data_IF_361564220121
#
_entry.id   IF_361564220121
#
_cell.length_a   1.000
_cell.length_b   1.000
_cell.length_c   1.000
_cell.angle_alpha   90.00
_cell.angle_beta   90.00
_cell.angle_gamma   90.00
#
_symmetry.space_group_name_H-M   'P 1'
#
loop_
_entity.id
_entity.type
_entity.pdbx_description
1 polymer ?
#
# COMPACT_ATOMS: atom_id res chain seq x y z
N UNK A 1 2.92 -25.77 3.48
CA UNK A 1 2.04 -24.77 4.45
C UNK A 1 3.67 -23.30 4.50
N UNK A 2 3.26 -22.71 4.04
CA UNK A 2 4.39 -21.44 4.07
C UNK A 2 4.15 -20.73 5.61
N UNK A 3 5.61 -20.48 5.73
CA UNK A 3 5.99 -19.63 6.86
C UNK A 3 4.62 -18.27 7.40
N UNK A 4 4.12 -18.01 6.29
CA UNK A 4 3.19 -16.41 6.46
C UNK A 4 1.79 -17.30 6.67
N UNK A 5 1.36 -18.67 6.19
CA UNK A 5 0.60 -19.35 6.36
C UNK A 5 0.05 -19.95 7.76
N UNK A 6 1.23 -19.99 8.10
CA UNK A 6 1.17 -20.55 9.74
C UNK A 6 0.96 -19.25 10.31
N UNK A 7 1.67 -18.28 10.46
CA UNK A 7 1.27 -17.28 11.31
C UNK A 7 -0.08 -17.02 11.05
N UNK A 8 -0.63 -16.95 9.87
CA UNK A 8 -2.14 -16.45 9.79
C UNK A 8 -2.94 -17.27 10.16
N UNK A 9 -2.60 -18.62 10.18
CA UNK A 9 -3.79 -19.42 10.99
C UNK A 9 -3.33 -19.34 12.67
N UNK A 10 -2.38 -19.07 13.27
CA UNK A 10 -2.28 -18.93 14.46
C UNK A 10 -3.48 -17.58 15.01
N UNK A 11 -2.56 -16.57 13.82
CA UNK A 11 -3.50 -14.87 14.39
C UNK A 11 -4.77 -15.28 14.43
N UNK A 12 -5.78 -15.94 13.27
CA UNK A 12 -7.06 -16.25 13.36
C UNK A 12 -7.49 -17.07 14.54
N UNK A 13 -6.55 -18.25 15.02
CA UNK A 13 -7.42 -19.06 15.96
C UNK A 13 -7.34 -18.29 16.98
N UNK A 14 -6.10 -17.75 17.37
CA UNK A 14 -6.31 -16.78 18.45
C UNK A 14 -7.14 -15.63 18.51
N UNK A 15 -7.97 -15.71 17.81
CA UNK A 15 -8.85 -14.32 17.63
C UNK A 15 -10.07 -15.26 17.99
N UNK A 16 -10.36 -16.33 17.85
CA UNK A 16 -11.56 -17.11 18.50
C UNK A 16 -12.74 -16.86 17.64
N UNK A 17 -13.18 -16.09 16.46
CA UNK A 17 -14.00 -15.66 15.95
C UNK A 17 -14.34 -16.93 14.65
N UNK A 18 -15.50 -17.60 14.77
CA UNK A 18 -15.72 -18.52 13.18
C UNK A 18 -15.80 -17.77 12.49
N UNK A 19 -15.11 -18.16 10.86
CA UNK A 19 -15.01 -17.37 9.89
C UNK A 19 -14.52 -16.21 9.76
N UNK A 20 -13.95 -15.86 10.62
CA UNK A 20 -13.32 -14.69 10.57
C UNK A 20 -12.01 -14.72 9.81
N UNK A 21 -12.09 -14.07 8.27
CA UNK A 21 -11.05 -13.47 7.49
C UNK A 21 -10.52 -11.67 7.74
N UNK A 22 -9.39 -11.65 8.00
CA UNK A 22 -8.46 -10.76 7.57
C UNK A 22 -7.37 -10.64 6.32
N UNK A 23 -8.55 -9.81 4.93
CA UNK A 23 -7.90 -9.78 4.01
C UNK A 23 -6.34 -9.26 4.07
N UNK A 24 -5.04 -10.21 3.88
CA UNK A 24 -3.48 -9.56 3.73
C UNK A 24 -2.84 -10.33 2.71
N UNK A 25 -1.64 -9.57 2.61
CA UNK A 25 -1.18 -9.18 1.39
C UNK A 25 0.39 -9.29 2.02
N UNK A 26 1.27 -10.48 1.76
CA UNK A 26 2.80 -10.32 1.63
C UNK A 26 3.53 -9.41 0.56
N UNK A 27 4.49 -8.72 0.88
CA UNK A 27 5.03 -7.92 -0.02
C UNK A 27 6.11 -8.36 0.14
N UNK A 28 7.27 -8.51 -1.40
CA UNK A 28 8.39 -8.67 -1.45
C UNK A 28 9.21 -7.77 -2.66
N UNK A 29 10.52 -6.85 -1.49
CA UNK A 29 10.99 -6.22 -2.53
C UNK A 29 12.31 -6.80 -3.34
N UNK A 30 12.74 -6.81 -4.14
CA UNK A 30 13.18 -7.17 -5.62
C UNK A 30 14.34 -5.64 -5.85
N UNK A 31 15.78 -5.29 -5.46
CA UNK A 31 16.70 -4.37 -5.78
C UNK A 31 17.28 -4.95 -7.30
N UNK A 32 17.79 -3.86 -7.74
CA UNK A 32 18.33 -4.36 -9.14
C UNK A 32 19.59 -5.19 -9.53
N UNK A 33 19.92 -5.25 -8.19
CA UNK A 33 21.29 -6.78 -8.40
C UNK A 33 20.20 -8.03 -8.23
N UNK A 34 18.75 -8.23 -7.23
CA UNK A 34 18.58 -9.31 -7.00
C UNK A 34 18.32 -10.02 -8.32
N UNK A 35 18.29 -11.43 -8.20
CA UNK A 35 17.39 -12.10 -9.20
C UNK A 35 15.75 -12.55 -8.54
N UNK A 36 14.88 -11.91 -9.37
CA UNK A 36 13.05 -12.40 -9.28
C UNK A 36 13.15 -14.11 -9.96
N UNK A 37 12.83 -15.03 -9.07
CA UNK A 37 12.34 -16.22 -9.60
C UNK A 37 11.32 -16.35 -10.62
N UNK A 38 11.80 -17.10 -11.50
CA UNK A 38 10.66 -17.66 -12.27
C UNK A 38 9.56 -17.64 -12.45
N UNK A 39 8.82 -18.31 -11.05
CA UNK A 39 7.83 -18.41 -10.23
C UNK A 39 7.40 -16.92 -10.08
N UNK A 40 8.04 -15.91 -10.33
CA UNK A 40 7.42 -14.58 -9.35
C UNK A 40 7.27 -13.55 -10.89
N UNK A 41 8.00 -13.75 -12.17
CA UNK A 41 8.13 -13.25 -12.89
C UNK A 41 6.89 -13.37 -13.86
N UNK A 42 6.32 -14.87 -14.01
CA UNK A 42 4.80 -15.38 -14.34
C UNK A 42 3.83 -14.66 -13.58
N UNK A 43 4.24 -13.45 -12.64
CA UNK A 43 2.98 -13.00 -11.99
C UNK A 43 3.00 -11.42 -12.44
N UNK A 44 3.81 -11.02 -13.30
CA UNK A 44 4.15 -10.10 -13.68
C UNK A 44 2.69 -9.20 -15.03
N UNK A 45 1.59 -8.80 -14.87
CA UNK A 45 0.83 -8.27 -16.02
C UNK A 45 1.44 -7.30 -17.16
N UNK A 46 1.35 -8.02 -18.22
CA UNK A 46 2.23 -7.42 -19.11
C UNK A 46 0.91 -6.19 -20.15
N UNK A 47 -0.25 -6.95 -20.11
CA UNK A 47 -1.46 -5.86 -21.14
C UNK A 47 -1.92 -5.33 -20.36
N UNK A 48 -2.20 -5.14 -18.73
CA UNK A 48 -2.88 -4.01 -18.05
C UNK A 48 -2.15 -3.49 -17.41
N UNK A 49 -2.17 -1.88 -16.50
CA UNK A 49 -1.32 -1.64 -15.34
C UNK A 49 -2.10 -1.75 -13.83
N UNK A 50 -1.54 -2.07 -13.22
CA UNK A 50 -2.18 -1.78 -11.53
C UNK A 50 -1.53 -0.96 -10.96
N UNK A 51 -2.49 0.17 -10.17
CA UNK A 51 -2.13 0.96 -9.22
C UNK A 51 -1.44 0.04 -7.75
N UNK A 52 -0.16 0.56 -7.01
CA UNK A 52 0.04 -0.35 -6.00
C UNK A 52 -1.33 -0.57 -4.83
N UNK A 53 -2.08 0.29 -5.03
CA UNK A 53 -3.40 -0.28 -3.81
C UNK A 53 -4.55 -1.51 -4.76
N UNK A 54 -4.61 -1.50 -6.12
CA UNK A 54 -5.44 -2.46 -7.00
C UNK A 54 -4.35 -3.87 -6.78
N UNK A 55 -3.18 -3.78 -6.77
CA UNK A 55 -1.98 -4.84 -6.54
C UNK A 55 -2.46 -5.78 -4.98
N UNK A 56 -2.34 -4.79 -4.17
CA UNK A 56 -2.94 -5.16 -2.76
C UNK A 56 -3.91 -5.89 -2.61
N UNK A 57 -4.93 -5.11 -3.07
CA UNK A 57 -6.64 -5.55 -3.20
C UNK A 57 -6.74 -7.21 -3.98
N UNK A 58 -6.10 -6.96 -4.91
CA UNK A 58 -6.12 -8.65 -5.84
C UNK A 58 -5.41 -9.21 -5.19
N UNK A 59 -4.11 -9.18 -4.68
CA UNK A 59 -3.34 -10.02 -3.74
C UNK A 59 -4.01 -10.72 -2.61
N UNK A 60 -4.80 -9.99 -2.03
CA UNK A 60 -5.30 -9.72 -1.30
C UNK A 60 -6.67 -10.95 -1.26
N UNK A 61 -6.95 -11.57 -2.28
CA UNK A 61 -8.27 -11.62 -2.84
C UNK A 61 -7.26 -12.97 -3.24
N UNK A 62 -6.51 -13.91 -3.46
CA UNK A 62 -5.64 -14.75 -4.00
C UNK A 62 -5.10 -14.75 -5.03
N UNK A 63 -4.88 -13.72 -5.43
CA UNK A 63 -4.18 -13.64 -7.04
C UNK A 63 -2.27 -13.16 -6.00
N UNK A 64 -1.29 -12.98 -7.48
CA UNK A 64 -0.41 -12.89 -7.13
C UNK A 64 0.38 -12.10 -8.39
N UNK A 65 0.63 -11.05 -7.80
CA UNK A 65 1.43 -9.45 -8.48
C UNK A 65 2.43 -8.76 -8.29
N UNK A 66 3.30 -9.06 -9.57
CA UNK A 66 4.72 -8.72 -9.82
C UNK A 66 4.58 -7.20 -10.19
N UNK A 67 4.95 -6.05 -9.52
CA UNK A 67 4.70 -4.34 -10.28
C UNK A 67 6.13 -4.10 -10.51
N UNK A 68 6.20 -3.99 -11.64
CA UNK A 68 7.40 -3.47 -12.46
C UNK A 68 7.61 -2.14 -12.55
N UNK A 69 8.46 -1.40 -13.06
CA UNK A 69 7.95 0.00 -13.67
C UNK A 69 7.28 -0.01 -14.95
N UNK A 70 7.21 -0.79 -15.59
CA UNK A 70 6.00 -1.38 -16.86
C UNK A 70 5.16 -1.17 -16.31
N UNK A 71 4.76 -2.06 -15.86
CA UNK A 71 3.55 -1.95 -15.23
C UNK A 71 2.77 -1.21 -13.86
N UNK A 72 3.30 -0.60 -13.53
CA UNK A 72 2.69 0.38 -11.96
C UNK A 72 2.49 1.17 -12.52
N UNK A 73 0.72 1.34 -12.39
CA UNK A 73 -0.37 2.54 -12.68
C UNK A 73 -0.57 3.86 -12.37
N UNK A 74 0.34 3.83 -11.27
CA UNK A 74 0.53 5.27 -10.55
C UNK A 74 2.14 5.77 -10.06
N UNK A 75 2.44 6.53 -11.11
CA UNK A 75 3.62 7.46 -11.04
C UNK A 75 3.85 7.67 -9.49
N UNK A 76 3.15 8.37 -8.75
CA UNK A 76 3.30 8.32 -6.87
C UNK A 76 3.78 7.36 -6.33
N UNK A 77 3.62 6.06 -7.14
CA UNK A 77 3.63 4.48 -6.46
C UNK A 77 5.15 4.08 -6.69
N UNK A 78 5.49 4.32 -8.06
CA UNK A 78 6.96 4.19 -8.48
C UNK A 78 7.68 4.57 -8.07
N UNK A 79 7.02 6.09 -7.77
CA UNK A 79 7.88 6.76 -6.78
C UNK A 79 8.32 6.05 -5.13
N UNK A 80 7.21 5.68 -5.05
CA UNK A 80 7.62 5.47 -3.29
C UNK A 80 8.11 4.13 -3.20
N UNK A 81 7.53 3.23 -3.96
CA UNK A 81 8.40 2.06 -4.18
C UNK A 81 9.53 2.05 -4.43
N UNK A 82 10.50 3.10 -5.16
CA UNK A 82 11.58 3.06 -5.61
C UNK A 82 12.20 2.61 -6.61
N UNK A 83 11.03 2.44 -7.57
CA UNK A 83 10.80 1.81 -9.09
C UNK A 83 11.79 2.73 -10.02
N UNK A 84 11.40 4.19 -9.88
CA UNK A 84 11.99 5.53 -10.31
C UNK A 84 12.37 6.50 -9.71
N UNK A 85 13.10 7.24 -10.30
CA UNK A 85 14.10 8.30 -9.30
C UNK A 85 12.99 9.63 -8.75
N UNK A 86 12.84 10.25 -8.30
CA UNK A 86 11.68 11.14 -7.50
C UNK A 86 11.96 12.37 -8.53
N UNK A 87 13.45 12.89 -9.04
CA UNK A 87 13.67 13.95 -9.69
C UNK A 87 14.08 13.71 -11.06
N UNK A 88 13.24 12.95 -11.75
CA UNK A 88 12.92 12.55 -12.97
C UNK A 88 11.85 13.30 -13.15
N UNK A 89 12.80 14.18 -15.00
CA UNK A 89 12.50 15.39 -15.49
C UNK A 89 11.54 14.31 -16.96
N UNK A 90 11.14 13.33 -17.13
CA UNK A 90 11.09 12.36 -18.12
C UNK A 90 9.25 11.80 -17.39
N UNK A 91 8.15 11.74 -18.11
CA UNK A 91 7.43 10.85 -17.50
C UNK A 91 7.66 9.39 -18.00
N UNK A 92 7.09 8.78 -16.83
CA UNK A 92 7.08 7.44 -17.31
C UNK A 92 6.44 6.85 -18.82
N UNK A 93 6.72 6.05 -19.67
CA UNK A 93 6.51 5.68 -20.90
C UNK A 93 4.99 4.43 -20.78
N UNK A 94 3.96 4.16 -21.44
CA UNK A 94 3.00 3.31 -21.54
C UNK A 94 1.63 4.05 -20.93
N UNK A 95 0.91 3.72 -21.16
CA UNK A 95 -0.62 3.44 -20.29
C UNK A 95 -0.16 3.44 -18.83
N UNK A 96 -0.79 4.03 -17.96
CA UNK A 96 -1.12 4.04 -16.71
C UNK A 96 -2.15 4.47 -15.93
N UNK A 97 -3.09 3.53 -15.19
CA UNK A 97 -4.09 3.72 -14.77
C UNK A 97 -4.44 5.14 -14.28
N UNK A 98 -3.33 5.94 -13.69
CA UNK A 98 -3.31 6.97 -12.91
C UNK A 98 -3.90 8.08 -14.26
N UNK A 99 -2.50 8.20 -14.96
CA UNK A 99 -2.44 9.34 -15.88
C UNK A 99 -3.45 9.53 -17.11
N UNK A 100 -3.74 8.01 -17.44
CA UNK A 100 -4.90 7.72 -18.10
C UNK A 100 -6.45 8.38 -17.84
N UNK A 101 -7.22 8.21 -16.00
CA UNK A 101 -7.74 8.65 -15.67
C UNK A 101 -7.80 10.60 -15.93
N UNK A 102 -6.63 11.30 -15.76
CA UNK A 102 -6.24 12.86 -16.09
C UNK A 102 -6.40 12.81 -17.32
N UNK A 103 -6.15 11.96 -18.36
CA UNK A 103 -6.22 11.99 -19.81
C UNK A 103 -7.49 12.01 -19.77
N UNK A 104 -8.34 11.29 -19.53
CA UNK A 104 -9.79 11.21 -20.13
C UNK A 104 -11.13 12.35 -19.27
N UNK A 105 -10.10 13.13 -18.30
CA UNK A 105 -10.83 14.38 -17.66
C UNK A 105 -10.17 15.83 -18.55
N UNK A 106 -9.60 15.72 -19.23
CA UNK A 106 -8.64 16.40 -19.79
C UNK A 106 -9.41 17.36 -21.17
N UNK A 107 -9.87 18.68 -20.88
CA UNK A 107 -10.75 19.30 -21.82
C UNK A 107 -9.73 19.18 -23.46
N UNK A 108 -8.73 18.46 -23.36
CA UNK A 108 -7.68 18.63 -24.93
C UNK A 108 -6.98 17.34 -24.70
N UNK A 109 -7.35 16.23 -24.75
CA UNK A 109 -7.08 15.25 -24.68
C UNK A 109 -5.52 14.76 -25.46
N UNK A 110 -5.97 15.24 -26.68
CA UNK A 110 -4.64 15.25 -28.22
C UNK A 110 -3.43 16.31 -27.12
N UNK A 111 -3.31 17.15 -26.65
CA UNK A 111 -2.38 17.42 -25.95
C UNK A 111 -1.75 17.02 -25.03
N UNK A 112 -2.78 16.51 -24.01
CA UNK A 112 -2.28 15.72 -22.71
C UNK A 112 -0.85 15.23 -22.29
N UNK A 113 -0.06 16.02 -21.39
CA UNK A 113 0.93 15.78 -21.16
C UNK A 113 1.25 15.27 -20.04
N UNK A 114 1.18 13.31 -19.86
CA UNK A 114 1.34 13.15 -18.21
C UNK A 114 2.47 14.06 -17.63
N UNK A 115 1.99 14.05 -16.19
CA UNK A 115 2.94 14.34 -15.03
C UNK A 115 4.47 13.47 -14.91
N UNK A 116 5.66 14.23 -14.79
CA UNK A 116 6.23 13.41 -14.44
C UNK A 116 6.85 13.21 -13.22
N UNK A 117 7.94 12.30 -12.74
CA UNK A 117 7.67 11.66 -11.16
C UNK A 117 8.21 13.16 -10.61
N UNK A 118 9.00 14.04 -11.07
CA UNK A 118 9.61 15.78 -10.72
C UNK A 118 7.97 16.45 -10.23
N UNK A 119 7.02 16.19 -10.91
CA UNK A 119 5.87 16.70 -10.56
C UNK A 119 4.99 16.45 -9.64
N UNK A 120 5.31 15.36 -9.43
CA UNK A 120 4.91 14.97 -8.35
C UNK A 120 5.43 15.16 -7.04
N UNK A 121 6.40 14.84 -7.27
CA UNK A 121 7.79 15.49 -6.42
C UNK A 121 7.41 16.87 -5.84
N UNK A 122 7.62 17.60 -6.55
CA UNK A 122 6.94 19.35 -6.37
C UNK A 122 5.83 19.56 -5.96
N UNK A 123 5.06 18.79 -5.55
CA UNK A 123 3.78 19.29 -5.24
C UNK A 123 2.68 19.75 -6.52
N UNK A 124 3.74 19.83 -7.82
CA UNK A 124 2.11 20.34 -8.89
C UNK A 124 1.13 19.23 -9.35
N UNK A 125 1.22 18.25 -9.35
CA UNK A 125 0.02 17.35 -9.15
C UNK A 125 -0.86 17.08 -8.45
N UNK A 126 -1.03 17.64 -7.10
CA UNK A 126 -1.63 17.55 -6.06
C UNK A 126 -2.09 19.76 -5.65
N UNK A 127 -1.48 20.19 -5.88
CA UNK A 127 -1.86 21.72 -6.00
C UNK A 127 -1.73 22.08 -7.43
N UNK A 128 -2.26 21.54 -8.63
CA UNK A 128 -2.63 21.72 -10.22
C UNK A 128 -3.27 22.95 -10.54
N UNK A 129 -4.29 23.21 -9.63
CA UNK A 129 -4.87 24.46 -9.92
C UNK A 129 -4.19 25.87 -10.06
N UNK A 130 -3.85 25.96 -8.40
CA UNK A 130 -2.20 26.98 -7.99
C UNK A 130 -1.32 26.80 -8.63
N UNK A 131 -1.21 25.52 -8.92
CA UNK A 131 0.50 25.53 -10.10
C UNK A 131 0.13 25.71 -11.93
N UNK A 132 -1.09 26.22 -12.15
CA UNK A 132 -1.59 26.77 -13.09
C UNK A 132 -1.17 25.51 -14.20
N UNK A 133 -1.85 24.20 -13.80
CA UNK A 133 -1.76 22.82 -14.56
C UNK A 133 -3.21 22.09 -14.36
N UNK A 134 -3.83 22.74 -15.02
CA UNK A 134 -5.57 22.26 -14.93
C UNK A 134 -5.45 20.86 -15.35
N UNK A 135 -4.60 20.34 -16.29
CA UNK A 135 -4.07 18.88 -17.16
C UNK A 135 -4.33 17.96 -16.07
N UNK A 136 -3.33 18.16 -15.06
CA UNK A 136 -3.16 17.17 -13.85
C UNK A 136 -4.74 16.82 -12.95
N UNK A 137 -6.12 17.43 -13.33
CA UNK A 137 -7.02 17.20 -12.25
C UNK A 137 -7.20 15.85 -12.85
N UNK A 138 -7.87 15.40 -11.76
CA UNK A 138 -8.61 13.80 -11.87
C UNK A 138 -10.20 14.04 -12.16
N UNK A 139 -10.14 14.89 -11.66
CA UNK A 139 -12.05 15.02 -11.53
C UNK A 139 -12.45 16.28 -12.36
N UNK A 140 -11.98 16.79 -13.31
CA UNK A 140 -12.39 17.59 -14.46
C UNK A 140 -12.50 18.84 -14.01
N UNK A 141 -12.63 19.93 -14.82
CA UNK A 141 -12.40 21.62 -14.11
C UNK A 141 -12.53 21.92 -13.29
N UNK A 142 -13.50 21.60 -12.24
CA UNK A 142 -13.65 21.72 -10.73
C UNK A 142 -12.91 21.34 -9.94
N UNK A 143 -12.07 20.53 -10.61
CA UNK A 143 -10.84 19.73 -9.34
C UNK A 143 -10.44 20.83 -8.85
N UNK A 144 -10.25 20.77 -7.67
CA UNK A 144 -9.62 22.09 -6.73
C UNK A 144 -8.27 21.73 -6.99
N UNK A 145 -8.03 20.73 -6.85
CA UNK A 145 -6.63 20.19 -6.34
C UNK A 145 -6.92 19.33 -4.98
N UNK A 146 -5.46 18.80 -4.33
CA UNK A 146 -5.14 17.95 -2.78
C UNK A 146 -5.39 18.70 -2.16
N UNK A 147 -4.64 19.98 -2.28
CA UNK A 147 -3.90 20.96 -1.57
C UNK A 147 -4.56 22.21 -1.87
N UNK A 148 -4.48 23.23 -1.01
CA UNK A 148 -4.85 24.79 -1.71
C UNK A 148 -3.47 25.51 -2.41
N UNK A 149 -2.45 25.01 -2.12
CA UNK A 149 -1.21 25.93 -2.74
C UNK A 149 0.02 24.59 -2.87
N UNK A 150 0.88 25.39 -4.08
CA UNK A 150 2.16 24.29 -4.26
C UNK A 150 3.26 24.29 -3.04
N UNK A 151 2.78 25.09 -1.93
CA UNK A 151 3.95 25.14 -1.15
C UNK A 151 3.77 24.13 0.26
N UNK A 152 1.95 24.18 0.27
CA UNK A 152 1.41 22.64 1.69
C UNK A 152 1.70 21.43 0.76
N UNK A 153 1.30 21.44 -0.72
CA UNK A 153 1.46 20.44 -1.04
C UNK A 153 2.88 19.91 -0.68
N UNK A 154 3.97 20.16 -1.29
CA UNK A 154 5.17 20.13 -0.79
C UNK A 154 5.39 20.04 0.65
N UNK A 155 4.97 20.41 1.39
CA UNK A 155 5.09 20.10 2.65
C UNK A 155 4.30 18.76 3.20
N UNK A 156 3.31 18.41 2.70
CA UNK A 156 2.94 17.13 2.88
C UNK A 156 3.57 16.09 1.90
N UNK A 157 4.18 16.24 0.83
CA UNK A 157 5.00 15.13 0.30
C UNK A 157 6.23 15.15 0.90
N UNK A 158 7.02 15.93 1.69
CA UNK A 158 8.01 15.46 2.40
C UNK A 158 7.66 14.57 3.84
N UNK A 159 7.04 14.32 3.89
CA UNK A 159 6.42 13.87 5.18
C UNK A 159 5.96 12.06 4.43
N UNK A 160 5.56 12.20 3.15
CA UNK A 160 5.40 11.18 2.60
C UNK A 160 6.54 10.04 1.82
N UNK A 161 6.83 8.72 2.73
CA UNK A 161 8.54 8.13 2.60
C UNK A 161 8.14 7.67 1.61
N UNK A 162 9.42 7.57 0.63
CA UNK A 162 9.97 6.37 -0.67
C UNK A 162 11.20 6.23 -0.46
N UNK A 163 11.74 5.04 -1.12
CA UNK A 163 12.52 4.36 -1.03
C UNK A 163 13.73 5.12 -2.39
N UNK A 164 14.45 5.65 -1.85
CA UNK A 164 15.18 6.81 -2.86
C UNK A 164 17.07 6.63 -2.14
N UNK A 165 17.82 6.15 -3.11
CA UNK A 165 17.75 6.53 -4.62
C UNK A 165 16.67 5.32 -5.22
N UNK A 166 16.30 5.50 -6.76
CA UNK A 166 15.25 4.41 -7.44
C UNK A 166 16.14 2.98 -7.16
N UNK A 167 16.22 2.42 -5.92
CA UNK A 167 16.87 1.25 -6.30
C UNK A 167 16.12 -0.41 -6.38
N UNK A 168 15.06 -0.51 -6.27
CA UNK A 168 14.09 -1.71 -6.90
C UNK A 168 13.67 -1.57 -8.30
N UNK A 169 13.82 -2.82 -8.74
CA UNK A 169 13.37 -3.52 -10.14
C UNK A 169 11.91 -4.44 -10.05
N UNK A 170 11.73 -4.53 -8.82
CA UNK A 170 10.21 -5.32 -8.82
C UNK A 170 9.39 -5.30 -7.19
N UNK A 171 8.65 -5.21 -6.69
CA UNK A 171 7.94 -5.20 -5.58
C UNK A 171 6.72 -6.31 -6.00
N UNK A 172 6.76 -7.84 -5.72
CA UNK A 172 5.98 -8.27 -5.38
C UNK A 172 4.84 -8.91 -4.71
N UNK A 173 3.55 -8.93 -4.64
CA UNK A 173 2.34 -8.52 -3.74
C UNK A 173 1.73 -10.33 -3.54
N UNK A 174 1.87 -11.01 -3.19
CA UNK A 174 1.24 -11.98 -2.87
C UNK A 174 0.32 -12.36 -1.69
N UNK A 175 -0.52 -13.48 -1.91
CA UNK A 175 -1.28 -13.80 -0.60
C UNK A 175 -0.62 -14.75 -0.03
N UNK A 176 -1.97 -15.56 1.38
CA UNK A 176 -1.14 -16.44 1.86
C UNK A 176 -1.31 -18.43 1.33
N UNK A 177 -1.86 -18.18 -0.15
CA UNK A 177 -2.06 -19.42 -0.20
C UNK A 177 -1.09 -19.56 -1.50
N UNK A 178 -0.53 -18.18 -1.70
CA UNK A 178 1.16 -18.42 -2.90
C UNK A 178 1.66 -19.50 -2.33
N UNK A 179 2.01 -20.84 -3.11
CA UNK A 179 2.79 -22.49 -2.40
C UNK A 179 4.04 -22.18 -3.59
N UNK A 180 3.98 -21.67 -4.64
CA UNK A 180 5.24 -22.01 -5.71
C UNK A 180 6.43 -21.81 -5.33
N UNK A 181 7.15 -21.11 -4.32
CA UNK A 181 7.88 -21.08 -3.35
C UNK A 181 8.13 -19.97 -2.22
N UNK A 182 8.73 -20.73 -1.23
CA UNK A 182 8.37 -20.24 -0.11
C UNK A 182 9.45 -18.73 0.14
N UNK A 183 8.75 -17.60 0.41
CA UNK A 183 8.91 -16.56 0.10
C UNK A 183 9.17 -15.52 1.66
N UNK A 184 9.67 -15.71 2.15
CA UNK A 184 10.09 -14.54 3.52
C UNK A 184 9.82 -13.14 3.12
N UNK A 185 8.48 -12.48 3.72
CA UNK A 185 8.14 -10.59 2.96
C UNK A 185 8.65 -10.07 3.81
N UNK A 186 8.96 -8.72 2.89
CA UNK A 186 9.47 -7.83 3.99
C UNK A 186 8.32 -7.24 5.03
N UNK A 187 7.27 -6.87 3.68
CA UNK A 187 6.29 -6.40 4.84
C UNK A 187 4.92 -6.96 4.71
N UNK A 188 4.46 -7.04 5.34
CA UNK A 188 2.87 -7.74 5.51
C UNK A 188 1.47 -6.46 5.94
N UNK A 189 0.81 -6.38 4.71
CA UNK A 189 -0.23 -5.22 4.93
C UNK A 189 -2.06 -5.90 5.59
N UNK A 190 -2.08 -5.38 6.13
CA UNK A 190 -3.49 -6.41 6.94
C UNK A 190 -4.63 -5.16 6.06
N UNK A 191 -5.71 -5.59 5.75
CA UNK A 191 -6.83 -4.60 5.98
C UNK A 191 -7.69 -5.03 7.11
N UNK A 192 -7.91 -4.09 8.20
CA UNK A 192 -8.56 -4.42 9.09
C UNK A 192 -10.22 -3.62 9.31
N UNK A 193 -10.79 -4.22 10.14
CA UNK A 193 -11.66 -3.24 10.75
C UNK A 193 -11.53 -2.73 12.28
N UNK A 194 -12.11 -1.67 12.37
CA UNK A 194 -11.33 -1.29 14.05
C UNK A 194 -11.30 -1.59 15.27
N UNK A 195 -12.18 -2.75 15.09
CA UNK A 195 -12.65 -3.91 16.39
C UNK A 195 -10.92 -5.13 16.11
N UNK A 196 -10.79 -5.45 15.43
CA UNK A 196 -9.88 -6.42 14.48
C UNK A 196 -8.52 -5.48 14.71
N UNK A 197 -8.21 -3.71 14.66
CA UNK A 197 -6.97 -3.07 14.56
C UNK A 197 -6.97 -2.69 16.48
N UNK A 198 -7.75 -2.95 17.02
CA UNK A 198 -7.86 -2.75 18.39
C UNK A 198 -7.02 -3.92 19.24
N UNK A 199 -7.47 -5.19 18.57
CA UNK A 199 -6.94 -6.30 19.09
C UNK A 199 -5.44 -6.63 18.62
N UNK A 200 -4.94 -6.26 17.46
CA UNK A 200 -3.81 -6.53 16.85
C UNK A 200 -2.47 -5.98 17.40
N UNK A 201 -2.98 -4.21 18.22
CA UNK A 201 -2.52 -3.23 18.89
C UNK A 201 -2.39 -3.73 20.62
N UNK A 202 -3.57 -4.66 21.17
CA UNK A 202 -3.37 -5.17 22.26
C UNK A 202 -1.98 -6.34 22.17
N UNK A 203 -2.05 -7.00 20.99
CA UNK A 203 -1.37 -8.28 21.31
C UNK A 203 0.46 -7.63 20.43
N UNK A 204 0.35 -6.11 20.27
CA UNK A 204 1.75 -5.72 20.02
C UNK A 204 2.44 -5.16 21.58
N UNK A 205 1.15 -4.55 22.42
CA UNK A 205 1.59 -4.43 23.06
C UNK A 205 2.05 -5.28 24.40
N UNK A 206 1.28 -6.65 24.42
CA UNK A 206 1.30 -7.54 25.34
C UNK A 206 3.08 -7.81 24.97
N UNK A 207 3.31 -8.24 23.88
CA UNK A 207 4.68 -8.54 24.18
C UNK A 207 5.89 -7.21 24.39
N UNK A 208 5.43 -5.83 24.04
CA UNK A 208 6.67 -4.89 23.71
C UNK A 208 6.20 -3.92 24.70
N UNK A 209 4.95 -3.68 25.43
CA UNK A 209 4.84 -2.89 26.33
C UNK A 209 4.69 -1.17 25.33
N UNK A 210 5.38 -1.26 24.08
CA UNK A 210 5.61 -0.35 23.31
C UNK A 210 4.04 -0.10 22.61
N UNK A 211 3.69 1.65 22.87
CA UNK A 211 2.89 2.16 21.34
C UNK A 211 3.19 2.10 19.99
N UNK A 212 1.75 1.69 19.37
CA UNK A 212 1.97 2.06 17.76
C UNK A 212 1.91 3.77 17.86
N UNK A 213 3.18 3.91 16.94
CA UNK A 213 2.63 5.70 16.76
C UNK A 213 2.24 5.71 15.58
N UNK A 214 1.10 6.28 14.82
CA UNK A 214 0.87 5.87 13.45
C UNK A 214 1.08 7.28 13.01
N UNK A 215 1.72 7.62 11.73
CA UNK A 215 1.82 8.96 10.72
C UNK A 215 0.83 8.38 9.37
N UNK A 216 -0.02 8.88 9.29
CA UNK A 216 -1.45 8.96 8.75
C UNK A 216 -1.48 10.03 7.88
N UNK A 217 -1.44 9.88 6.22
CA UNK A 217 -1.60 11.39 4.99
C UNK A 217 -2.65 10.60 4.65
N UNK A 218 -3.38 11.60 3.78
CA UNK A 218 -4.86 11.63 2.64
C UNK A 218 -4.42 10.41 1.36
N UNK A 219 -2.64 10.62 1.35
CA UNK A 219 -2.32 10.35 -0.14
C UNK A 219 -1.36 9.76 -0.27
N UNK A 220 -1.35 8.81 -0.96
CA UNK A 220 -0.20 7.91 -1.14
C UNK A 220 -0.06 6.60 0.04
N UNK A 221 -0.90 6.47 0.55
CA UNK A 221 -1.28 5.73 1.59
C UNK A 221 -0.80 4.07 1.48
N UNK A 222 -1.18 3.20 0.58
CA UNK A 222 -1.22 1.60 0.51
C UNK A 222 0.91 1.75 0.21
N UNK A 223 1.05 2.53 -0.65
CA UNK A 223 2.63 2.31 -1.17
C UNK A 223 3.78 3.16 -0.08
N UNK A 224 3.08 4.26 0.26
CA UNK A 224 4.30 5.55 1.51
C UNK A 224 3.66 4.80 2.67
N UNK A 225 2.66 4.95 3.36
CA UNK A 225 2.07 4.95 4.58
C UNK A 225 2.30 3.30 5.12
N UNK A 226 1.80 2.18 4.45
CA UNK A 226 1.49 0.82 4.65
C UNK A 226 2.73 0.06 4.49
N UNK A 227 3.22 0.50 3.14
CA UNK A 227 4.29 -0.75 2.73
C UNK A 227 5.82 -0.18 2.99
N UNK A 228 6.13 1.02 2.22
CA UNK A 228 7.83 1.63 2.66
C UNK A 228 7.77 1.93 3.94
N UNK A 229 6.85 2.96 4.57
CA UNK A 229 6.90 3.44 5.91
C UNK A 229 7.47 1.85 6.99
N UNK A 230 6.66 1.15 7.01
CA UNK A 230 7.39 -0.16 8.08
C UNK A 230 8.58 -0.57 7.07
N UNK A 231 8.74 -0.71 5.66
CA UNK A 231 10.02 -1.19 5.80
C UNK A 231 11.34 -0.47 5.93
N UNK A 232 11.14 0.78 6.05
CA UNK A 232 12.61 1.72 5.80
C UNK A 232 12.33 2.22 7.47
N UNK A 233 11.11 1.86 8.48
CA UNK A 233 11.38 2.01 9.67
C UNK A 233 11.75 1.41 10.64
N UNK A 234 10.82 -0.38 9.75
CA UNK A 234 10.92 -1.34 10.94
C UNK A 234 9.98 -1.15 12.18
N UNK A 235 9.13 -0.36 11.81
CA UNK A 235 8.00 -0.27 13.05
C UNK A 235 6.74 -0.27 12.16
N UNK A 236 5.80 -0.71 13.10
CA UNK A 236 4.13 -0.67 12.54
C UNK A 236 3.33 0.60 11.80
N UNK A 237 2.72 0.71 10.87
CA UNK A 237 2.32 2.24 10.51
C UNK A 237 0.71 1.61 9.88
N UNK A 238 -0.17 2.78 10.65
CA UNK A 238 -1.82 2.54 10.07
C UNK A 238 -1.77 3.38 9.27
N UNK A 239 -2.99 3.34 8.95
CA UNK A 239 -3.49 4.57 8.36
C UNK A 239 -4.64 4.38 7.21
N UNK A 240 -5.87 5.72 6.97
CA UNK A 240 -7.58 5.47 6.56
C UNK A 240 -7.50 5.24 4.86
N UNK A 241 -6.36 4.69 4.54
CA UNK A 241 -6.82 4.56 3.16
C UNK A 241 -6.95 5.55 2.22
N UNK A 242 -6.14 6.34 1.07
CA UNK A 242 -5.93 7.18 0.20
C UNK A 242 -7.39 7.45 -0.82
N UNK A 243 -7.33 8.10 -1.35
CA UNK A 243 -8.21 8.93 -2.51
C UNK A 243 -8.30 7.46 -3.29
N UNK A 244 -6.97 7.28 -3.93
CA UNK A 244 -7.15 6.21 -5.00
C UNK A 244 -7.33 5.02 -4.11
N UNK A 245 -7.00 4.52 -3.30
CA UNK A 245 -7.29 3.52 -2.85
C UNK A 245 -8.56 2.89 -2.35
N UNK A 246 -9.22 4.46 -2.17
CA UNK A 246 -11.02 4.61 -1.90
C UNK A 246 -11.32 4.43 -3.40
N UNK A 247 -11.27 5.06 -4.14
CA UNK A 247 -12.16 5.51 -6.20
C UNK A 247 -11.52 3.99 -6.78
N UNK A 248 -10.40 3.84 -6.75
CA UNK A 248 -9.88 2.95 -7.90
C UNK A 248 -9.56 1.78 -7.82
N UNK A 249 -9.23 1.25 -6.10
CA UNK A 249 -9.21 -0.13 -5.43
C UNK A 249 -10.18 -0.73 -4.81
N UNK A 250 -11.10 0.51 -4.43
CA UNK A 250 -12.85 0.13 -3.95
C UNK A 250 -12.52 -0.17 -2.83
N UNK A 251 -11.45 -0.05 -1.68
CA UNK A 251 -11.55 -0.58 -0.10
C UNK A 251 -12.89 -0.34 0.47
N UNK A 252 -13.25 -0.78 1.26
CA UNK A 252 -14.06 -1.09 2.25
C UNK A 252 -14.16 0.31 3.42
N UNK A 253 -15.48 0.89 3.47
CA UNK A 253 -15.57 2.28 3.88
C UNK A 253 -15.15 1.60 5.60
N UNK A 254 -15.46 0.52 6.13
CA UNK A 254 -15.02 0.19 7.50
C UNK A 254 -13.73 -0.51 7.61
N UNK A 255 -12.93 -0.03 6.74
CA UNK A 255 -12.06 -0.50 6.79
C UNK A 255 -10.72 0.67 6.92
N UNK A 256 -9.25 0.12 7.66
CA UNK A 256 -8.33 0.67 7.74
C UNK A 256 -6.78 -0.50 7.01
N UNK A 257 -5.88 0.21 7.21
CA UNK A 257 -4.96 -0.65 6.54
C UNK A 257 -3.43 -0.33 8.22
N UNK A 258 -3.18 -1.47 8.04
CA UNK A 258 -2.11 -2.26 8.85
C UNK A 258 -0.41 -2.21 8.01
N UNK A 259 0.13 -1.72 8.66
CA UNK A 259 1.56 -2.54 8.02
C UNK A 259 2.31 -2.81 8.68
N UNK A 260 3.21 -4.24 8.89
CA UNK A 260 4.20 -4.64 9.65
C UNK A 260 5.26 -4.93 8.64
N UNK A 261 6.72 -4.53 9.42
CA UNK A 261 7.74 -5.22 9.36
C UNK A 261 7.63 -6.38 9.26
N UNK A 262 7.98 -7.66 8.54
CA UNK A 262 7.51 -8.92 9.01
C UNK A 262 7.64 -9.84 10.75
N UNK A 263 9.24 -9.38 11.04
CA UNK A 263 9.24 -10.15 12.43
C UNK A 263 8.42 -9.53 13.03
N UNK A 264 7.52 -8.04 13.33
CA UNK A 264 6.88 -7.89 14.09
C UNK A 264 5.01 -7.96 13.27
N UNK A 265 5.05 -8.52 12.61
CA UNK A 265 3.82 -9.56 12.60
C UNK A 265 4.05 -10.89 12.82
N UNK A 266 5.05 -11.25 13.30
CA UNK A 266 5.51 -13.01 13.88
C UNK A 266 5.07 -12.49 14.97
N UNK A 267 5.65 -11.60 15.90
CA UNK A 267 5.59 -10.39 16.95
C UNK A 267 3.79 -10.69 17.86
N UNK A 268 3.16 -9.97 16.24
CA UNK A 268 1.79 -9.98 16.86
C UNK A 268 1.27 -11.24 16.99
N UNK A 269 1.71 -12.18 16.04
CA UNK A 269 1.01 -13.47 16.23
C UNK A 269 1.25 -14.22 17.67
N UNK A 270 2.25 -13.97 18.09
CA UNK A 270 2.47 -14.55 19.50
C UNK A 270 1.92 -13.95 20.85
N UNK A 271 2.11 -12.85 20.79
CA UNK A 271 0.70 -11.63 21.28
C UNK A 271 -0.48 -12.41 21.57
N UNK A 272 -0.82 -12.09 20.14
CA UNK A 272 -2.49 -12.76 19.96
C UNK A 272 -2.63 -13.97 21.15
N UNK A 273 -1.73 -15.14 20.54
CA UNK A 273 -1.81 -16.49 21.43
C UNK A 273 -1.54 -15.94 22.79
N UNK A 274 -0.59 -16.07 23.64
CA UNK A 274 -0.07 -15.78 24.41
C UNK A 274 -1.36 -14.78 25.63
N UNK A 275 -1.92 -13.62 24.85
CA UNK A 275 -2.39 -12.97 25.26
C UNK A 275 -4.47 -12.63 25.37
N UNK A 276 -4.49 -14.21 24.40
CA UNK A 276 -5.85 -14.14 23.97
C UNK A 276 -6.73 -14.58 25.24
N UNK A 277 -6.53 -14.80 26.73
CA UNK A 277 -7.16 -14.88 27.98
C UNK A 277 -7.54 -13.31 28.47
N UNK A 278 -6.32 -12.88 28.34
CA UNK A 278 -6.74 -11.44 28.77
C UNK A 278 -7.41 -10.07 27.35
N UNK A 279 -7.42 -10.86 26.17
CA UNK A 279 -7.95 -9.91 25.57
C UNK A 279 -8.98 -10.71 24.57
N UNK A 280 -10.12 -11.40 25.24
CA UNK A 280 -11.12 -12.23 24.17
C UNK A 280 -11.89 -11.57 23.33
N UNK A 281 -10.67 -11.82 22.17
CA UNK A 281 -11.43 -11.14 20.96
C UNK A 281 -13.30 -11.50 21.08
N UNK A 282 -13.90 -12.54 20.81
CA UNK A 282 -15.26 -13.07 20.21
C UNK A 282 -15.93 -12.12 21.42
N UNK A 283 -15.30 -11.67 22.61
CA UNK A 283 -16.62 -10.73 23.86
C UNK A 283 -16.51 -9.21 22.93
N UNK A 284 -15.71 -9.07 22.05
CA UNK A 284 -15.71 -7.36 21.77
C UNK A 284 -16.62 -7.46 21.00
N UNK A 285 -17.59 -5.96 20.99
CA UNK A 285 -19.10 -5.63 20.28
C UNK A 285 -18.18 -5.57 18.72
N UNK A 286 -19.14 -6.51 17.60
CA UNK A 286 -18.78 -6.59 16.47
C UNK A 286 -17.74 -7.07 15.91
N UNK A 287 -16.95 -8.25 17.14
CA UNK A 287 -16.12 -8.79 16.46
C UNK A 287 -16.65 -10.15 15.79
N UNK A 288 -18.08 -10.35 16.07
CA UNK A 288 -18.51 -11.51 15.12
C UNK A 288 -19.17 -11.21 13.55
N UNK A 289 -19.08 -9.80 13.53
CA UNK A 289 -19.52 -9.01 12.09
C UNK A 289 -18.88 -9.33 11.53
N UNK A 290 -18.53 -10.47 10.56
CA UNK A 290 -17.36 -11.30 9.37
C UNK A 290 -18.29 -10.95 8.36
#
# INVERSE_FOLDING_TARGET
MTTLKNLYQQIINAMGVDSLKIPTTAVKFYRHNDIIPDQVLAHQPTSITLTSCQAVKQASLGDAVLLTLDNIGCVAAAISLGLVDQEQDVPLCGSRVYTDLMQGKSDHVEKFKPPTPRDFTKGLVYAHQAANRPEFGLFGAEDSGRFKNVATARQAINDMTAIQPAIMKGVFLYDLDFEEIDIIPDVVVCSVRPVELARFIQAYQYQTGQRVNASMGGLRVVNSDLIVRPYLTQEINISTYCLGARLIAQYESNRLGIGFPFHLYEQVAQGLDASKTGYPFPLYPGAADV
#
